data_IF_385291856123
#
_entry.id   IF_385291856123
#
_cell.length_a   1.000
_cell.length_b   1.000
_cell.length_c   1.000
_cell.angle_alpha   90.00
_cell.angle_beta   90.00
_cell.angle_gamma   90.00
#
_symmetry.space_group_name_H-M   'P 1'
#
loop_
_entity.id
_entity.type
_entity.pdbx_description
1 polymer ?
#
# COMPACT_ATOMS: atom_id res chain seq x y z
N UNK A 1 -1.25 -11.11 5.94
CA UNK A 1 -1.24 -10.27 4.97
C UNK A 1 -1.61 -10.85 3.62
N UNK A 2 -1.93 -10.91 3.01
CA UNK A 2 -2.22 -12.22 1.47
C UNK A 2 -1.36 -11.92 0.18
N UNK A 3 -1.32 -10.46 0.32
CA UNK A 3 -0.17 -10.41 -0.86
C UNK A 3 1.19 -10.56 -1.17
N UNK A 4 1.22 -11.99 -1.15
CA UNK A 4 2.41 -12.53 -1.68
C UNK A 4 3.62 -12.60 -2.60
N UNK A 5 3.09 -12.30 -3.98
CA UNK A 5 3.29 -12.12 -4.86
C UNK A 5 2.68 -10.82 -5.59
N UNK A 6 3.04 -9.38 -6.55
CA UNK A 6 2.30 -9.00 -7.35
C UNK A 6 1.22 -8.93 -7.69
N UNK A 7 0.23 -8.28 -8.32
CA UNK A 7 -1.11 -8.28 -8.85
C UNK A 7 -1.15 -7.02 -9.63
N UNK A 8 -2.28 -7.08 -10.59
CA UNK A 8 -2.18 -6.34 -11.45
C UNK A 8 -3.68 -5.60 -11.18
N UNK A 9 -3.59 -3.73 -11.44
CA UNK A 9 -4.95 -3.18 -11.01
C UNK A 9 -5.10 -1.87 -11.68
N UNK A 10 -5.87 -1.36 -11.62
CA UNK A 10 -5.72 0.23 -12.54
C UNK A 10 -6.77 1.02 -11.02
N UNK A 11 -6.19 1.44 -11.21
CA UNK A 11 -6.14 3.13 -9.87
C UNK A 11 -5.54 4.19 -10.37
N UNK A 12 -6.31 5.37 -9.20
CA UNK A 12 -5.35 6.77 -9.40
C UNK A 12 -4.74 6.14 -8.30
N UNK A 13 -3.09 6.45 -8.01
CA UNK A 13 -2.16 6.43 -6.88
C UNK A 13 -1.54 7.62 -6.86
N UNK A 14 -1.61 7.87 -5.21
CA UNK A 14 -1.28 9.12 -4.19
C UNK A 14 0.03 8.63 -4.46
N UNK A 15 1.06 9.93 -4.54
CA UNK A 15 2.40 9.90 -3.57
C UNK A 15 2.79 10.53 -2.77
N UNK A 16 3.55 10.55 -2.01
CA UNK A 16 3.77 11.12 -0.57
C UNK A 16 4.82 11.75 -0.11
N UNK A 17 5.11 13.08 0.24
CA UNK A 17 5.89 13.76 0.58
C UNK A 17 6.22 13.73 2.28
N UNK A 18 7.34 14.76 3.02
CA UNK A 18 7.55 14.51 4.30
C UNK A 18 6.34 14.93 4.74
N UNK A 19 6.03 14.68 6.10
CA UNK A 19 7.05 13.55 6.67
C UNK A 19 6.80 11.87 6.11
N UNK A 20 6.20 11.57 5.11
CA UNK A 20 6.60 10.30 4.55
C UNK A 20 7.53 9.62 4.79
N UNK A 21 7.94 8.80 5.71
CA UNK A 21 9.22 7.79 5.12
C UNK A 21 9.40 6.14 5.41
N UNK A 22 9.95 5.21 4.55
CA UNK A 22 9.91 3.61 4.79
C UNK A 22 10.46 3.80 6.54
N UNK A 23 11.15 4.51 7.14
CA UNK A 23 12.43 4.50 8.37
C UNK A 23 11.26 4.08 9.42
N UNK A 24 10.12 4.51 9.04
CA UNK A 24 8.38 3.96 10.21
C UNK A 24 7.61 3.90 10.11
N UNK A 25 7.66 2.98 9.06
CA UNK A 25 6.73 2.07 8.29
C UNK A 25 7.00 0.73 7.88
N UNK A 26 6.38 -0.21 7.84
CA UNK A 26 6.00 -1.44 7.24
C UNK A 26 5.26 -1.39 5.44
N UNK A 27 5.71 -0.89 4.60
CA UNK A 27 5.42 -1.15 2.94
C UNK A 27 4.80 -2.39 2.93
N UNK A 28 3.90 -2.88 2.56
CA UNK A 28 3.18 -3.76 2.19
C UNK A 28 3.05 -4.30 0.39
N UNK A 29 2.33 -2.77 0.08
CA UNK A 29 1.75 -2.77 -1.65
C UNK A 29 2.80 -1.22 -2.01
N UNK A 30 3.63 -1.27 -2.92
CA UNK A 30 4.15 -0.01 -4.00
C UNK A 30 3.92 -0.91 -5.42
N UNK A 31 3.84 0.08 -6.16
CA UNK A 31 4.15 0.35 -7.19
C UNK A 31 5.52 -0.58 -8.26
N UNK A 32 5.13 -1.62 -8.82
CA UNK A 32 6.58 -2.05 -9.44
C UNK A 32 6.48 -1.59 -10.84
N UNK A 33 7.81 -0.77 -10.21
CA UNK A 33 8.15 0.51 -11.94
C UNK A 33 9.00 -0.98 -12.82
N UNK A 34 9.44 -1.76 -12.28
CA UNK A 34 10.02 -2.62 -13.25
C UNK A 34 8.95 -3.23 -14.46
N UNK A 35 8.34 -3.11 -14.28
CA UNK A 35 6.51 -3.20 -15.51
C UNK A 35 6.71 -2.13 -16.24
N UNK A 36 6.63 -1.92 -17.26
CA UNK A 36 6.93 -1.15 -18.17
C UNK A 36 5.93 -0.11 -18.71
N UNK A 37 4.61 -0.65 -18.37
CA UNK A 37 3.28 0.08 -18.00
C UNK A 37 3.15 0.83 -17.43
N UNK A 38 3.36 0.82 -15.98
CA UNK A 38 3.47 1.13 -14.79
C UNK A 38 4.64 2.22 -14.94
N UNK A 39 6.16 1.80 -14.91
CA UNK A 39 6.72 2.96 -15.58
C UNK A 39 6.48 4.44 -16.41
N UNK A 40 5.71 3.69 -17.62
CA UNK A 40 5.16 4.43 -18.04
C UNK A 40 4.19 5.80 -18.42
N UNK A 41 4.10 5.68 -16.87
CA UNK A 41 3.17 6.87 -16.74
C UNK A 41 4.62 7.59 -15.83
N UNK A 42 3.92 9.34 -16.69
CA UNK A 42 4.70 10.66 -16.22
C UNK A 42 4.41 11.49 -15.83
N UNK A 43 2.76 11.80 -16.04
CA UNK A 43 2.37 12.85 -15.61
C UNK A 43 1.28 12.74 -14.03
N UNK A 44 1.94 14.03 -13.84
CA UNK A 44 1.76 14.39 -12.22
C UNK A 44 2.56 13.68 -11.40
N UNK A 45 3.59 12.84 -11.36
CA UNK A 45 4.91 12.32 -11.00
C UNK A 45 6.05 13.32 -10.53
N UNK A 46 5.89 13.06 -9.09
CA UNK A 46 6.95 14.33 -8.74
C UNK A 46 8.29 13.37 -7.90
N UNK A 47 7.72 12.26 -6.94
CA UNK A 47 8.63 11.42 -6.67
C UNK A 47 10.28 11.32 -7.84
N UNK A 48 11.56 11.35 -7.30
CA UNK A 48 12.29 10.69 -8.60
C UNK A 48 12.99 9.61 -7.59
N UNK A 49 12.90 8.92 -6.40
CA UNK A 49 13.41 8.05 -5.68
C UNK A 49 12.67 6.42 -5.91
N UNK A 50 11.67 6.82 -6.66
CA UNK A 50 11.14 5.41 -6.77
C UNK A 50 10.01 4.33 -5.71
N UNK A 51 10.20 5.51 -4.91
CA UNK A 51 9.13 4.80 -3.95
C UNK A 51 7.59 5.21 -3.88
N UNK A 52 6.77 5.01 -4.54
CA UNK A 52 5.19 4.53 -4.53
C UNK A 52 4.45 3.71 -4.07
N UNK A 53 5.02 3.92 -2.91
CA UNK A 53 4.19 3.37 -1.83
C UNK A 53 2.19 3.40 -1.31
N UNK A 54 1.72 2.21 -1.86
CA UNK A 54 0.25 2.28 -2.16
C UNK A 54 -0.44 1.94 -0.59
N UNK A 55 0.27 1.11 0.23
CA UNK A 55 -0.86 0.07 1.19
C UNK A 55 0.59 0.42 2.67
N UNK A 56 0.59 0.40 3.92
CA UNK A 56 1.68 0.22 4.50
C UNK A 56 0.35 0.25 6.07
N UNK A 57 1.30 -0.90 7.14
CA UNK A 57 1.19 -0.70 8.35
C UNK A 57 2.52 -0.35 9.49
N UNK A 58 2.06 0.36 10.47
CA UNK A 58 2.70 0.72 10.92
C UNK A 58 2.27 0.75 13.02
N UNK A 59 2.83 0.44 13.66
CA UNK A 59 2.86 0.72 14.76
C UNK A 59 3.01 2.25 15.66
N UNK A 60 1.66 2.73 16.25
CA UNK A 60 2.17 3.78 16.85
C UNK A 60 1.47 3.91 18.42
N UNK A 61 3.07 4.00 19.18
CA UNK A 61 2.91 3.55 20.32
C UNK A 61 2.16 1.82 20.97
N UNK A 62 1.12 2.18 21.53
CA UNK A 62 0.78 1.19 21.96
C UNK A 62 -0.77 0.53 20.82
N UNK A 63 -1.20 1.80 19.42
CA UNK A 63 -1.67 1.56 18.41
C UNK A 63 -1.17 0.45 17.47
N UNK A 64 -1.94 0.54 16.39
CA UNK A 64 -2.06 -0.19 15.29
C UNK A 64 -2.92 0.65 14.04
N UNK A 65 -1.66 0.49 12.80
CA UNK A 65 -1.93 1.40 12.07
C UNK A 65 -2.53 0.59 10.68
N UNK A 66 -3.00 0.48 9.94
CA UNK A 66 -3.49 -0.19 8.61
C UNK A 66 -4.05 1.01 7.73
N UNK A 67 -2.97 1.47 6.31
CA UNK A 67 -3.01 2.58 5.45
C UNK A 67 -3.33 1.65 4.16
N UNK A 68 -4.41 2.12 3.00
CA UNK A 68 -4.24 1.84 1.96
C UNK A 68 -4.93 2.37 1.30
N UNK A 69 -4.33 3.49 0.14
CA UNK A 69 -5.23 4.61 -0.89
C UNK A 69 -5.52 3.79 -2.42
N UNK A 70 -6.05 2.51 -2.16
CA UNK A 70 -6.55 1.75 -3.42
C UNK A 70 -7.97 2.55 -3.23
N UNK A 71 -8.96 2.63 -4.32
CA UNK A 71 -10.13 2.50 -3.83
C UNK A 71 -11.38 3.79 -4.64
N UNK A 72 -9.85 4.72 -5.61
CA UNK A 72 -10.64 5.61 -6.52
C UNK A 72 -11.46 4.91 -7.75
N UNK A 73 -11.05 3.74 -8.16
CA UNK A 73 -11.93 3.44 -9.39
C UNK A 73 -13.04 2.55 -8.92
N UNK A 74 -13.84 2.24 -9.80
CA UNK A 74 -14.86 1.48 -8.88
C UNK A 74 -14.67 0.01 -9.07
N UNK A 75 -13.38 -0.34 -9.66
CA UNK A 75 -13.48 -1.68 -10.06
C UNK A 75 -12.02 -2.56 -8.84
N UNK A 76 -12.07 -1.50 -7.74
CA UNK A 76 -11.19 -1.87 -6.84
C UNK A 76 -11.71 -2.68 -5.98
N UNK A 77 -12.89 -2.39 -5.74
CA UNK A 77 -13.66 -3.34 -4.72
C UNK A 77 -14.27 -4.32 -5.34
N UNK A 78 -14.39 -4.72 -6.68
CA UNK A 78 -14.81 -5.64 -7.21
C UNK A 78 -13.54 -6.74 -7.40
N UNK A 79 -12.33 -6.40 -7.06
CA UNK A 79 -11.67 -7.56 -6.92
C UNK A 79 -11.17 -8.16 -5.57
N UNK A 80 -11.41 -9.76 -5.35
CA UNK A 80 -11.46 -10.50 -4.55
C UNK A 80 -10.33 -10.22 -3.94
N UNK A 81 -9.02 -10.11 -4.43
CA UNK A 81 -8.00 -10.07 -3.43
C UNK A 81 -7.55 -8.76 -2.98
N UNK A 82 -8.24 -7.71 -2.76
CA UNK A 82 -8.39 -6.65 -3.02
C UNK A 82 -8.78 -6.28 -1.50
N UNK A 83 -10.24 -6.61 -1.69
CA UNK A 83 -11.17 -6.72 -0.52
C UNK A 83 -10.75 -7.72 0.51
N UNK A 84 -9.99 -8.51 0.25
CA UNK A 84 -8.87 -9.41 1.80
C UNK A 84 -8.23 -8.86 2.04
N UNK A 85 -7.52 -8.27 1.38
CA UNK A 85 -6.42 -7.53 1.97
C UNK A 85 -6.77 -6.20 2.72
N UNK A 86 -8.02 -5.56 2.33
CA UNK A 86 -8.36 -4.54 3.08
C UNK A 86 -9.32 -5.02 4.67
N UNK A 87 -9.38 -6.45 4.31
CA UNK A 87 -10.32 -7.61 5.18
C UNK A 87 -9.01 -7.80 6.54
N UNK A 88 -7.85 -8.14 5.97
CA UNK A 88 -6.46 -8.48 6.58
C UNK A 88 -6.29 -7.17 7.48
N UNK A 89 -5.80 -5.88 6.44
CA UNK A 89 -5.97 -4.57 7.24
C UNK A 89 -6.75 -4.27 8.56
N UNK A 90 -7.94 -4.34 7.91
CA UNK A 90 -9.14 -4.15 9.56
C UNK A 90 -8.42 -4.89 10.61
N UNK A 91 -8.28 -6.47 10.51
CA UNK A 91 -8.35 -7.15 11.33
C UNK A 91 -6.79 -7.28 11.74
N UNK A 92 -5.63 -6.82 11.68
CA UNK A 92 -4.42 -6.26 12.03
C UNK A 92 -4.78 -4.65 12.90
N UNK A 93 -5.64 -3.83 12.47
CA UNK A 93 -5.59 -2.44 13.23
C UNK A 93 -6.36 -3.16 14.10
N UNK A 94 -7.37 -3.69 14.40
CA UNK A 94 -7.95 -4.28 15.73
C UNK A 94 -7.64 -5.44 16.73
N UNK A 95 -6.25 -5.87 16.55
CA UNK A 95 -5.23 -7.06 16.92
C UNK A 95 -5.83 -8.64 16.94
N UNK A 96 -7.12 -8.61 15.62
CA UNK A 96 -7.08 -10.14 15.60
C UNK A 96 -6.10 -10.38 14.52
N UNK A 97 -5.11 -10.05 13.85
CA UNK A 97 -4.44 -10.51 13.21
C UNK A 97 -2.78 -9.86 13.21
N UNK A 98 -2.14 -10.78 13.84
CA UNK A 98 -0.64 -10.51 13.59
C UNK A 98 0.15 -10.50 12.64
N UNK A 99 0.78 -9.40 12.39
CA UNK A 99 1.32 -9.12 11.39
C UNK A 99 3.10 -8.42 11.95
N UNK A 100 4.01 -8.27 10.87
CA UNK A 100 5.56 -8.10 10.88
C UNK A 100 4.94 -6.45 10.63
N UNK A 101 5.29 -5.43 11.43
CA UNK A 101 5.22 -4.39 11.39
C UNK A 101 6.59 -3.43 11.09
N UNK A 102 7.64 -3.77 11.63
CA UNK A 102 9.31 -3.56 11.40
C UNK A 102 8.93 -3.30 10.33
N UNK A 103 9.76 -1.57 10.44
CA UNK A 103 9.79 -1.04 9.37
C UNK A 103 10.89 -1.83 7.75
N UNK A 104 10.38 -1.28 6.86
CA UNK A 104 11.12 -2.11 5.43
C UNK A 104 10.72 -0.80 4.23
#
# INVERSE_FOLDING_TARGET
MLFRSGFKLKDEIYQFKAPYTRADRRVRVSLDLSDPATAAVKDGVKRTDGDFAVAWIKKQGLGRIFYCSLGHADNVFQDAGVLRFYLDGIQYALGDLEADARPC
#
